data_IF_719539738871
#
_entry.id   IF_719539738871
#
_cell.length_a   1.000
_cell.length_b   1.000
_cell.length_c   1.000
_cell.angle_alpha   90.00
_cell.angle_beta   90.00
_cell.angle_gamma   90.00
#
_symmetry.space_group_name_H-M   'P 1'
#
loop_
_entity.id
_entity.type
_entity.pdbx_description
1 polymer ?
#
# COMPACT_ATOMS: atom_id res chain seq x y z
N UNK A 1 55.84 33.41 -20.56
CA UNK A 1 55.45 32.54 -21.17
C UNK A 1 54.56 30.94 -20.76
N UNK A 2 53.45 31.07 -20.39
CA UNK A 2 52.80 29.91 -20.39
C UNK A 2 51.14 30.29 -19.34
N UNK A 3 50.37 30.20 -20.06
CA UNK A 3 49.31 30.19 -19.96
C UNK A 3 48.90 29.35 -18.94
N UNK A 4 48.31 29.02 -17.99
CA UNK A 4 47.49 27.73 -17.23
C UNK A 4 45.74 28.12 -17.64
N UNK A 5 45.69 27.06 -17.89
CA UNK A 5 43.77 27.16 -18.45
C UNK A 5 42.93 26.77 -17.42
N UNK A 6 42.28 27.61 -17.17
CA UNK A 6 41.17 27.07 -15.81
C UNK A 6 40.16 26.46 -16.54
N UNK A 7 39.59 25.65 -16.34
CA UNK A 7 38.61 24.68 -16.68
C UNK A 7 37.62 25.17 -14.75
N UNK A 8 36.63 26.29 -15.66
CA UNK A 8 36.12 26.02 -14.59
C UNK A 8 35.21 24.54 -13.92
N UNK A 9 35.09 24.30 -13.21
CA UNK A 9 33.70 23.30 -13.38
C UNK A 9 32.39 23.15 -12.62
N UNK A 10 31.05 23.34 -13.69
CA UNK A 10 30.25 23.49 -13.71
C UNK A 10 29.75 23.02 -12.97
N UNK A 11 29.86 22.54 -11.12
CA UNK A 11 28.43 21.71 -10.75
C UNK A 11 26.87 22.15 -10.74
N UNK A 12 26.48 21.37 -11.13
CA UNK A 12 24.74 21.21 -11.81
C UNK A 12 24.22 21.16 -10.55
N UNK A 13 23.50 21.88 -9.56
CA UNK A 13 22.75 21.67 -8.71
C UNK A 13 21.43 21.20 -9.33
N UNK A 14 21.38 20.11 -8.81
CA UNK A 14 20.14 19.43 -9.22
C UNK A 14 18.98 19.57 -8.09
N UNK A 15 18.70 20.71 -8.13
CA UNK A 15 17.28 21.39 -7.05
C UNK A 15 16.52 19.96 -7.38
N UNK A 16 16.38 19.46 -6.12
CA UNK A 16 15.17 18.62 -5.70
C UNK A 16 14.32 19.39 -5.32
N UNK A 17 13.38 19.49 -6.48
CA UNK A 17 11.95 20.46 -6.22
C UNK A 17 10.83 19.31 -5.07
N UNK A 18 11.02 20.45 -3.64
CA UNK A 18 10.21 19.80 -2.51
C UNK A 18 9.30 20.16 -3.48
N UNK A 19 7.85 19.18 -3.59
CA UNK A 19 6.68 18.89 -3.72
C UNK A 19 6.08 19.59 -2.66
N UNK A 20 5.53 20.93 -2.71
CA UNK A 20 4.05 21.98 -1.66
C UNK A 20 3.47 20.19 -1.85
N UNK A 21 2.96 20.14 -0.28
CA UNK A 21 1.70 19.68 0.06
C UNK A 21 0.54 19.76 -0.76
N UNK A 22 0.12 19.44 -1.70
CA UNK A 22 -1.33 19.81 -2.52
C UNK A 22 -2.26 19.53 -1.74
N UNK A 23 -3.49 20.68 -1.61
CA UNK A 23 -4.64 20.81 -0.69
C UNK A 23 -5.34 19.55 -0.99
N UNK A 24 -6.00 19.02 0.05
CA UNK A 24 -7.19 18.13 -0.14
C UNK A 24 -8.18 18.16 -1.48
N UNK A 25 -7.84 17.06 -2.09
CA UNK A 25 -9.43 16.87 -3.25
C UNK A 25 -10.28 17.20 -2.72
N UNK A 26 -11.63 17.93 -3.48
CA UNK A 26 -12.73 17.37 -3.28
C UNK A 26 -13.51 16.29 -3.36
N UNK A 27 -14.39 16.43 -2.40
CA UNK A 27 -15.18 14.97 -2.32
C UNK A 27 -15.83 14.66 -4.48
N UNK A 28 -15.64 15.99 -5.25
CA UNK A 28 -16.51 15.57 -6.64
C UNK A 28 -14.76 15.00 -7.30
N UNK A 29 -14.14 15.46 -6.77
CA UNK A 29 -12.67 15.41 -7.51
C UNK A 29 -12.48 13.64 -6.94
N UNK A 30 -12.90 12.95 -5.90
CA UNK A 30 -12.23 11.53 -5.36
C UNK A 30 -13.79 10.87 -6.34
N UNK A 31 -14.86 11.48 -6.12
CA UNK A 31 -15.82 10.58 -7.12
C UNK A 31 -15.63 10.64 -8.55
N UNK A 32 -15.06 11.66 -9.15
CA UNK A 32 -14.33 11.48 -10.39
C UNK A 32 -13.26 10.00 -11.13
N UNK A 33 -12.20 10.38 -9.90
CA UNK A 33 -11.48 9.32 -10.00
C UNK A 33 -11.81 7.59 -9.51
N UNK A 34 -12.53 7.55 -8.63
CA UNK A 34 -13.50 6.65 -8.33
C UNK A 34 -14.26 5.98 -9.63
N UNK A 35 -14.80 6.89 -10.52
CA UNK A 35 -15.72 6.78 -11.35
C UNK A 35 -14.38 6.55 -12.58
N UNK A 36 -13.34 6.77 -12.99
CA UNK A 36 -12.36 6.61 -14.05
C UNK A 36 -11.93 5.06 -13.70
N UNK A 37 -11.22 4.76 -12.40
CA UNK A 37 -11.05 3.33 -11.61
C UNK A 37 -11.83 2.18 -12.12
N UNK A 38 -13.24 3.03 -11.85
CA UNK A 38 -13.98 1.31 -11.94
C UNK A 38 -14.39 1.59 -13.88
N UNK A 39 -14.39 2.58 -14.45
CA UNK A 39 -14.44 1.71 -16.32
C UNK A 39 -12.83 1.30 -16.47
N UNK A 40 -11.88 1.45 -15.73
CA UNK A 40 -10.76 0.61 -16.21
C UNK A 40 -10.72 -0.55 -15.42
N UNK A 41 -11.40 -1.11 -14.31
CA UNK A 41 -11.74 -2.51 -13.69
C UNK A 41 -12.87 -2.66 -14.56
N UNK A 42 -13.86 -2.64 -14.88
CA UNK A 42 -14.98 -2.95 -15.74
C UNK A 42 -14.09 -3.73 -17.08
N UNK A 43 -13.35 -2.44 -17.54
CA UNK A 43 -12.98 -3.19 -18.95
C UNK A 43 -11.88 -4.47 -18.53
N UNK A 44 -11.26 -4.07 -17.51
CA UNK A 44 -10.38 -5.27 -16.94
C UNK A 44 -10.62 -6.68 -17.08
N UNK A 45 -11.91 -6.61 -16.37
CA UNK A 45 -13.09 -7.68 -15.77
C UNK A 45 -13.51 -8.66 -16.90
N UNK A 46 -13.77 -7.62 -18.03
CA UNK A 46 -14.22 -8.24 -19.37
C UNK A 46 -13.25 -8.55 -20.03
N UNK A 47 -12.04 -7.99 -20.18
CA UNK A 47 -11.39 -8.82 -20.98
C UNK A 47 -10.65 -9.99 -20.66
N UNK A 48 -10.65 -10.34 -19.06
CA UNK A 48 -10.45 -11.48 -18.22
C UNK A 48 -11.67 -12.52 -18.52
N UNK A 49 -12.77 -12.33 -19.22
CA UNK A 49 -13.88 -12.85 -18.63
C UNK A 49 -14.67 -13.54 -17.43
N UNK A 50 -14.49 -12.30 -16.62
CA UNK A 50 -14.68 -12.17 -15.10
C UNK A 50 -15.88 -10.99 -14.80
N UNK A 51 -16.91 -12.10 -13.98
CA UNK A 51 -18.07 -11.56 -13.22
C UNK A 51 -17.74 -11.43 -12.01
N UNK A 52 -18.02 -9.56 -12.02
CA UNK A 52 -17.89 -8.91 -10.67
C UNK A 52 -18.35 -7.58 -10.54
N UNK A 53 -19.20 -7.23 -9.63
CA UNK A 53 -19.39 -6.03 -9.64
C UNK A 53 -18.41 -5.48 -8.74
N UNK A 54 -18.18 -3.78 -9.05
CA UNK A 54 -17.47 -2.54 -8.68
C UNK A 54 -18.50 -1.20 -7.67
N UNK A 55 -18.18 -1.64 -6.23
CA UNK A 55 -18.71 -1.17 -5.41
C UNK A 55 -17.82 0.41 -5.26
N UNK A 56 -17.92 1.89 -5.57
CA UNK A 56 -17.43 2.92 -5.07
C UNK A 56 -17.94 3.64 -4.18
N UNK A 57 -16.58 3.81 -3.17
CA UNK A 57 -17.50 5.45 -1.88
C UNK A 57 -15.80 6.24 -1.45
N UNK A 58 -16.06 7.36 -0.63
CA UNK A 58 -15.13 8.14 -0.51
C UNK A 58 -14.83 7.81 1.23
N UNK A 59 -13.67 7.41 1.13
CA UNK A 59 -13.59 7.53 2.26
C UNK A 59 -12.15 7.91 2.65
N UNK A 60 -11.89 8.71 3.88
CA UNK A 60 -10.16 9.24 4.65
C UNK A 60 -9.65 9.68 3.29
N UNK A 61 -10.48 11.15 2.29
CA UNK A 61 -10.28 11.95 1.45
C UNK A 61 -9.38 11.23 0.10
N UNK A 62 -9.64 10.01 0.20
CA UNK A 62 -9.27 8.81 -1.37
C UNK A 62 -10.45 8.63 -1.53
N UNK A 63 -10.74 8.03 -2.79
CA UNK A 63 -11.46 7.04 -3.71
C UNK A 63 -11.25 5.69 -3.03
N UNK A 64 -12.35 5.01 -2.89
CA UNK A 64 -12.52 3.15 -2.34
C UNK A 64 -12.89 2.53 -3.22
N UNK A 65 -12.09 1.54 -4.02
CA UNK A 65 -13.08 0.62 -4.70
C UNK A 65 -13.47 -0.71 -3.97
N UNK A 66 -14.54 -1.74 -4.15
CA UNK A 66 -14.40 -2.91 -3.84
C UNK A 66 -15.00 -3.60 -5.12
N UNK A 67 -14.06 -4.76 -5.46
CA UNK A 67 -14.72 -5.84 -6.37
C UNK A 67 -15.14 -7.05 -5.48
N UNK A 68 -16.50 -7.32 -5.97
CA UNK A 68 -17.34 -7.93 -4.95
C UNK A 68 -18.11 -9.05 -6.07
N UNK A 69 -18.31 -10.39 -5.63
CA UNK A 69 -18.90 -11.38 -6.38
C UNK A 69 -18.19 -12.10 -7.79
N UNK A 70 -18.43 -13.23 -7.62
CA UNK A 70 -17.67 -13.98 -8.25
C UNK A 70 -16.19 -14.93 -7.95
N UNK A 71 -15.58 -15.65 -8.62
CA UNK A 71 -14.40 -15.92 -8.14
C UNK A 71 -13.57 -15.65 -8.11
N UNK A 72 -13.26 -14.69 -7.46
CA UNK A 72 -11.94 -13.13 -8.10
C UNK A 72 -10.40 -13.67 -7.28
N UNK A 73 -10.41 -14.64 -6.59
CA UNK A 73 -9.39 -15.12 -5.60
C UNK A 73 -8.51 -14.96 -6.41
N UNK A 74 -7.45 -15.21 -7.75
CA UNK A 74 -6.89 -15.32 -8.33
C UNK A 74 -6.44 -13.34 -9.02
N UNK A 75 -7.02 -13.16 -8.55
CA UNK A 75 -7.14 -11.25 -8.88
C UNK A 75 -6.40 -10.43 -7.42
N UNK A 76 -6.77 -11.56 -6.42
CA UNK A 76 -6.26 -11.45 -4.96
C UNK A 76 -4.52 -11.62 -5.16
N UNK A 77 -4.25 -12.63 -5.54
CA UNK A 77 -3.09 -13.83 -5.60
C UNK A 77 -2.47 -14.29 -4.08
N UNK A 78 -1.34 -14.44 -4.85
CA UNK A 78 -0.61 -15.10 -3.12
C UNK A 78 -0.25 -13.37 -2.30
N UNK A 79 -0.36 -13.54 -0.52
CA UNK A 79 -0.79 -12.76 0.20
C UNK A 79 -1.54 -11.05 -0.34
N UNK A 80 -2.14 -11.51 -1.77
CA UNK A 80 -2.33 -9.83 -2.02
C UNK A 80 -1.28 -9.37 -3.09
N UNK A 81 -0.76 -10.01 -3.90
CA UNK A 81 0.08 -9.51 -4.74
C UNK A 81 -0.41 -8.69 -6.35
N UNK A 82 -1.17 -10.09 -6.54
CA UNK A 82 -1.92 -9.37 -8.11
C UNK A 82 -2.76 -8.33 -7.75
N UNK A 83 -3.74 -8.24 -6.31
CA UNK A 83 -4.00 -7.43 -6.31
C UNK A 83 -3.49 -5.87 -6.03
N UNK A 84 -2.38 -5.63 -5.29
CA UNK A 84 -1.61 -4.23 -5.28
C UNK A 84 -1.48 -3.88 -6.46
N UNK A 85 -0.81 -4.76 -7.72
CA UNK A 85 -0.28 -4.98 -9.12
C UNK A 85 -1.32 -4.19 -9.52
N UNK A 86 -3.11 -4.68 -9.36
CA UNK A 86 -4.23 -3.95 -10.25
C UNK A 86 -4.18 -2.62 -9.54
N UNK A 87 -3.92 -2.53 -8.28
CA UNK A 87 -4.33 -1.06 -7.67
C UNK A 87 -3.41 -0.52 -8.32
N UNK A 88 -1.83 -0.43 -8.48
CA UNK A 88 -1.29 0.45 -8.84
C UNK A 88 -1.22 0.74 -10.51
N UNK A 89 -2.11 -0.33 -11.21
CA UNK A 89 -2.31 -0.11 -12.32
C UNK A 89 -3.35 0.96 -12.53
N UNK A 90 -4.51 0.74 -12.11
CA UNK A 90 -5.69 1.74 -11.77
C UNK A 90 -5.44 2.72 -11.27
N UNK A 91 -4.44 2.72 -10.26
CA UNK A 91 -4.12 4.57 -9.86
C UNK A 91 -3.28 5.26 -11.51
N UNK A 92 -2.60 4.27 -12.10
CA UNK A 92 -1.97 4.59 -13.32
C UNK A 92 -2.77 5.22 -14.37
N UNK A 93 -4.07 4.51 -14.59
CA UNK A 93 -4.75 4.68 -15.17
C UNK A 93 -5.67 6.28 -14.75
N UNK A 94 -6.15 6.29 -13.48
CA UNK A 94 -6.67 7.43 -13.28
C UNK A 94 -5.44 8.81 -13.79
N UNK A 95 -4.46 8.36 -12.81
CA UNK A 95 -3.06 9.86 -13.19
C UNK A 95 -2.91 10.01 -14.61
N UNK A 96 -3.58 9.28 -15.76
CA UNK A 96 -3.19 8.99 -17.29
C UNK A 96 -4.20 10.45 -17.42
N UNK A 97 -5.38 9.81 -17.07
CA UNK A 97 -6.97 10.55 -17.51
C UNK A 97 -6.73 12.17 -16.36
N UNK A 98 -6.30 12.40 -15.41
CA UNK A 98 -6.80 13.27 -14.67
C UNK A 98 -5.92 14.26 -14.49
N UNK A 99 -4.17 13.67 -14.66
CA UNK A 99 -2.83 14.45 -14.57
C UNK A 99 -2.95 14.33 -13.25
N UNK A 100 -3.12 14.27 -12.18
CA UNK A 100 -2.91 13.87 -10.35
C UNK A 100 -2.82 12.49 -10.47
N UNK A 101 -1.77 12.35 -9.57
CA UNK A 101 -1.59 11.48 -8.76
C UNK A 101 -2.50 10.87 -7.89
N UNK A 102 -2.95 9.52 -8.09
CA UNK A 102 -4.38 9.25 -7.28
C UNK A 102 -3.36 8.69 -5.99
N UNK A 103 -4.44 8.24 -5.14
CA UNK A 103 -4.03 7.52 -3.76
C UNK A 103 -5.67 6.61 -3.33
N UNK A 104 -5.91 5.88 -4.54
CA UNK A 104 -7.39 5.46 -4.43
C UNK A 104 -7.47 3.94 -3.81
N UNK A 105 -8.19 3.64 -2.89
CA UNK A 105 -7.49 1.56 -2.44
C UNK A 105 -8.70 1.02 -3.21
N UNK A 106 -8.50 -0.66 -3.91
CA UNK A 106 -9.05 -1.36 -3.89
C UNK A 106 -8.86 -2.50 -3.09
N UNK A 107 -10.13 -3.21 -3.04
CA UNK A 107 -10.12 -4.37 -2.43
C UNK A 107 -10.87 -5.27 -3.03
N UNK A 108 -10.49 -6.31 -2.70
CA UNK A 108 -11.22 -7.53 -3.55
C UNK A 108 -11.89 -8.67 -2.69
N UNK A 109 -13.40 -8.98 -2.63
CA UNK A 109 -13.67 -9.81 -1.62
C UNK A 109 -13.71 -9.62 -0.39
N UNK A 110 -13.11 -8.01 -0.10
CA UNK A 110 -13.11 -8.42 1.62
C UNK A 110 -11.42 -9.03 2.09
N UNK A 111 -10.31 -8.59 1.17
CA UNK A 111 -9.39 -9.58 1.64
C UNK A 111 -8.54 -9.05 2.44
N UNK A 112 -8.91 -7.53 2.19
CA UNK A 112 -7.74 -6.67 3.28
C UNK A 112 -8.22 -6.69 4.82
N UNK A 113 -9.72 -6.86 4.85
CA UNK A 113 -9.99 -6.98 5.76
C UNK A 113 -10.13 -8.61 6.47
N UNK A 114 -10.05 -9.42 6.33
CA UNK A 114 -9.64 -10.44 6.48
C UNK A 114 -8.54 -10.59 6.49
N UNK A 115 -7.24 -9.96 6.19
CA UNK A 115 -5.73 -10.13 5.94
C UNK A 115 -5.61 -9.47 7.41
N UNK A 116 -6.49 -8.80 7.96
CA UNK A 116 -6.00 -7.36 9.00
C UNK A 116 -6.55 -8.21 10.44
N UNK A 117 -7.18 -8.57 10.22
CA UNK A 117 -7.78 -9.49 11.08
C UNK A 117 -6.98 -10.79 11.37
N UNK A 118 -6.57 -11.62 10.37
CA UNK A 118 -5.26 -12.75 10.48
C UNK A 118 -4.10 -12.20 11.19
N UNK A 119 -3.81 -10.95 10.72
CA UNK A 119 -2.39 -10.62 10.78
C UNK A 119 -2.55 -9.78 12.32
N UNK A 120 -4.11 -9.65 12.81
CA UNK A 120 -3.97 -8.78 14.38
C UNK A 120 -4.33 -10.36 15.17
N UNK A 121 -4.52 -11.42 14.91
CA UNK A 121 -4.78 -12.69 15.54
C UNK A 121 -3.17 -12.68 15.23
N UNK A 122 -2.34 -13.12 14.79
CA UNK A 122 -0.99 -13.26 14.90
C UNK A 122 -0.08 -12.86 15.88
N UNK A 123 -0.32 -11.28 15.37
CA UNK A 123 0.59 -10.72 15.98
C UNK A 123 0.07 -10.85 18.16
N UNK A 124 -1.57 -10.87 18.47
CA UNK A 124 -1.66 -11.42 19.54
C UNK A 124 -1.26 -12.59 20.19
N UNK A 125 -1.08 -13.41 19.47
CA UNK A 125 -0.28 -14.95 19.73
C UNK A 125 1.45 -14.90 19.75
N UNK A 126 1.77 -13.98 18.80
CA UNK A 126 3.27 -13.93 18.71
C UNK A 126 4.01 -12.92 20.10
N UNK A 127 2.78 -11.70 20.41
CA UNK A 127 2.94 -10.79 21.73
C UNK A 127 2.85 -11.60 23.12
N UNK A 128 1.62 -12.84 23.08
CA UNK A 128 2.25 -13.58 24.18
C UNK A 128 3.16 -14.73 24.39
N UNK A 129 3.53 -14.92 23.07
CA UNK A 129 5.10 -16.08 23.27
C UNK A 129 5.69 -15.08 23.97
N UNK A 130 6.22 -13.50 23.11
CA UNK A 130 7.34 -13.28 23.31
C UNK A 130 7.61 -12.73 25.12
N UNK A 131 6.25 -12.63 26.09
CA UNK A 131 6.00 -12.00 26.84
C UNK A 131 6.07 -13.30 27.71
N UNK A 132 6.18 -14.53 27.41
CA UNK A 132 6.11 -15.70 28.17
C UNK A 132 7.66 -16.37 28.06
N UNK A 133 7.83 -16.24 27.21
CA UNK A 133 9.51 -16.72 27.11
C UNK A 133 10.50 -15.57 27.38
N UNK A 134 10.45 -14.69 27.25
CA UNK A 134 11.15 -12.97 27.78
C UNK A 134 12.27 -13.09 26.58
N UNK A 135 11.75 -13.71 25.55
CA UNK A 135 12.58 -13.36 23.81
C UNK A 135 11.87 -12.78 22.79
N UNK A 136 12.75 -11.61 21.94
CA UNK A 136 12.26 -11.65 20.99
C UNK A 136 11.72 -12.78 20.07
N UNK A 137 10.72 -12.04 19.24
CA UNK A 137 10.31 -12.88 17.75
C UNK A 137 10.29 -12.38 16.72
N UNK A 138 11.14 -13.07 15.91
CA UNK A 138 10.75 -12.60 14.52
C UNK A 138 9.87 -13.01 14.05
N UNK A 139 9.10 -11.95 12.86
CA UNK A 139 7.97 -12.56 11.91
C UNK A 139 8.69 -12.89 10.84
N UNK A 140 7.79 -13.73 10.18
CA UNK A 140 7.75 -13.44 8.59
C UNK A 140 8.08 -12.70 7.71
N UNK A 141 9.31 -12.06 6.52
CA UNK A 141 9.14 -11.23 6.16
C UNK A 141 7.38 -10.55 5.36
N UNK A 142 7.48 -9.47 5.50
CA UNK A 142 5.89 -8.86 4.94
C UNK A 142 6.18 -7.55 4.42
N UNK A 143 4.68 -7.27 3.86
CA UNK A 143 4.73 -5.98 2.77
C UNK A 143 4.70 -5.25 4.23
N UNK A 144 4.59 -3.61 3.40
CA UNK A 144 4.65 -2.20 4.19
C UNK A 144 3.09 -2.19 5.03
N UNK A 145 2.22 -2.62 4.64
CA UNK A 145 0.94 -2.57 5.04
C UNK A 145 0.41 -3.35 5.98
N UNK A 146 1.39 -4.60 6.08
CA UNK A 146 1.49 -5.53 6.94
C UNK A 146 1.94 -5.67 8.06
N UNK A 147 3.10 -5.05 7.91
CA UNK A 147 3.63 -4.43 8.88
C UNK A 147 3.30 -3.39 10.14
N UNK A 148 2.55 -2.24 9.33
CA UNK A 148 1.89 -1.61 10.17
C UNK A 148 0.59 -2.09 11.40
N UNK A 149 -0.11 -3.57 10.26
CA UNK A 149 -0.60 -4.02 11.22
C UNK A 149 -0.51 -4.49 12.69
N UNK A 150 0.99 -5.08 12.40
CA UNK A 150 1.28 -5.50 13.39
C UNK A 150 2.07 -4.83 14.73
N UNK A 151 2.57 -3.73 13.94
CA UNK A 151 3.37 -2.67 15.39
C UNK A 151 1.91 -1.86 15.31
N UNK A 152 0.69 -1.95 14.86
CA UNK A 152 -0.56 -1.26 15.81
C UNK A 152 -0.89 -2.15 17.00
N UNK A 153 -0.98 -3.11 16.27
CA UNK A 153 -1.76 -4.19 17.56
C UNK A 153 -0.39 -4.55 18.43
N UNK A 154 0.51 -4.66 18.36
CA UNK A 154 1.95 -5.00 19.26
C UNK A 154 1.75 -3.88 20.11
N UNK A 155 1.80 -2.16 19.57
CA UNK A 155 1.94 -1.04 20.29
C UNK A 155 -0.06 -0.85 21.75
N UNK A 156 -0.48 -1.62 20.57
CA UNK A 156 -1.80 -1.48 21.51
C UNK A 156 -1.81 -2.44 22.91
N UNK A 157 -0.67 -3.73 22.69
CA UNK A 157 -1.26 -4.78 23.80
C UNK A 157 0.43 -4.02 24.78
N UNK A 158 0.80 -3.02 24.76
CA UNK A 158 2.11 -2.59 25.39
C UNK A 158 3.40 -2.95 25.14
N UNK A 159 3.71 -3.78 24.17
CA UNK A 159 4.67 -4.18 23.61
C UNK A 159 5.73 -3.58 22.45
N UNK A 160 7.05 -3.26 22.33
CA UNK A 160 7.97 -2.80 21.49
C UNK A 160 7.81 -3.93 20.10
N UNK A 161 7.95 -3.11 19.36
CA UNK A 161 7.89 -4.17 17.86
C UNK A 161 9.00 -2.76 16.76
N UNK A 162 10.05 -3.48 16.46
CA UNK A 162 10.82 -2.90 15.18
C UNK A 162 10.47 -3.79 13.63
N UNK A 163 10.71 -2.89 12.64
CA UNK A 163 11.07 -3.30 11.15
C UNK A 163 12.70 -3.48 10.90
N UNK A 164 12.95 -4.74 10.68
CA UNK A 164 14.60 -5.25 10.23
C UNK A 164 14.61 -5.43 9.14
N UNK A 165 15.41 -5.68 8.09
CA UNK A 165 15.95 -6.11 7.10
C UNK A 165 15.38 -5.31 5.96
N UNK A 166 15.39 -5.30 4.56
CA UNK A 166 15.67 -4.76 3.23
C UNK A 166 14.10 -5.38 2.53
N UNK A 167 13.96 -4.61 2.06
CA UNK A 167 12.29 -4.53 1.09
C UNK A 167 13.29 -5.32 -0.33
N UNK A 168 12.65 -6.55 -0.85
CA UNK A 168 11.30 -7.54 0.13
C UNK A 168 10.81 -7.72 1.20
N UNK A 169 11.94 -8.30 1.85
CA UNK A 169 12.95 -9.39 3.02
C UNK A 169 12.76 -8.44 4.20
N UNK A 170 11.94 -7.45 4.23
CA UNK A 170 11.75 -6.66 5.20
C UNK A 170 10.21 -7.60 6.60
N UNK A 171 11.12 -7.42 7.70
CA UNK A 171 10.10 -7.97 8.33
C UNK A 171 10.10 -7.24 10.18
N UNK A 172 9.46 -7.69 10.97
CA UNK A 172 9.13 -7.77 12.44
C UNK A 172 9.49 -8.19 12.95
N UNK A 173 10.16 -7.52 14.36
CA UNK A 173 10.58 -8.25 15.48
C UNK A 173 9.83 -8.11 16.56
N UNK A 174 9.40 -8.38 17.43
CA UNK A 174 8.99 -8.44 19.00
C UNK A 174 9.51 -8.61 20.00
N UNK A 175 9.26 -7.38 20.56
CA UNK A 175 10.37 -7.54 22.17
C UNK A 175 9.54 -7.61 22.93
N UNK A 176 9.60 -8.64 24.07
CA UNK A 176 9.01 -8.82 25.43
C UNK A 176 9.03 -7.29 25.89
N UNK A 177 7.90 -7.00 26.93
CA UNK A 177 7.90 -6.25 27.81
C UNK A 177 9.25 -6.21 28.78
#
# INVERSE_FOLDING_TARGET
>A
MSEGNTVAEEAVEEKAAVKEPKAPKTIAKLEEEGDIAADYLEALLDIADLDGDIDIDVENDRASLAIVGGKLGHLVGEEGEVLDSIQELTRLAVQTATGDRSRLMLDIEGFRANRRSELTALAREKAKEATSTGNSITLEPMNAFERKIIHDTIQELGLTSESDGEDPRRFVVIYPA
#
